data_IF_421154685526
#
_entry.id   IF_421154685526
#
_cell.length_a   1.000
_cell.length_b   1.000
_cell.length_c   1.000
_cell.angle_alpha   90.00
_cell.angle_beta   90.00
_cell.angle_gamma   90.00
#
_symmetry.space_group_name_H-M   'P 1'
#
loop_
_entity.id
_entity.type
_entity.pdbx_description
1 polymer ?
#
# COMPACT_ATOMS: atom_id res chain seq x y z
N UNK A 1 19.28 -0.46 4.40
CA UNK A 1 18.91 -0.01 3.26
C UNK A 1 17.21 -0.49 3.41
N UNK A 2 16.12 0.45 3.25
CA UNK A 2 14.97 -0.02 3.44
C UNK A 2 14.48 -1.08 2.72
N UNK A 3 14.13 -2.65 3.32
CA UNK A 3 13.84 -3.43 2.10
C UNK A 3 12.21 -3.19 1.21
N UNK A 4 11.32 -2.85 1.49
CA UNK A 4 10.59 -2.48 0.60
C UNK A 4 9.87 -1.21 0.57
N UNK A 5 9.89 -0.96 -1.13
CA UNK A 5 9.22 0.70 -0.98
C UNK A 5 7.58 0.21 -2.23
N UNK A 6 7.01 1.36 -1.45
CA UNK A 6 5.56 1.53 -2.17
C UNK A 6 5.82 2.79 -3.15
N UNK A 7 5.46 2.56 -4.08
CA UNK A 7 4.66 3.98 -4.93
C UNK A 7 3.70 4.65 -5.38
N UNK A 8 2.94 5.19 -5.01
CA UNK A 8 1.68 5.43 -5.57
C UNK A 8 1.59 6.85 -6.66
N UNK A 9 1.19 6.56 -7.92
CA UNK A 9 1.36 7.39 -9.14
C UNK A 9 -0.56 7.95 -9.40
N UNK A 10 -0.80 8.89 -9.78
CA UNK A 10 -2.12 9.53 -10.41
C UNK A 10 -1.96 9.02 -11.57
N UNK A 11 -3.18 8.32 -12.06
CA UNK A 11 -3.32 7.79 -13.41
C UNK A 11 -4.35 9.12 -14.61
N UNK A 12 -3.80 8.76 -15.41
CA UNK A 12 -4.69 9.99 -16.59
C UNK A 12 -6.30 9.74 -16.55
N UNK A 13 -6.26 8.27 -16.68
CA UNK A 13 -7.25 7.84 -17.01
C UNK A 13 -8.71 7.99 -15.38
N UNK A 14 -7.61 8.75 -14.57
CA UNK A 14 -8.63 8.34 -12.91
C UNK A 14 -8.22 7.73 -12.55
N UNK A 15 -7.95 7.69 -11.16
CA UNK A 15 -7.39 6.38 -10.12
C UNK A 15 -6.03 7.13 -9.68
N UNK A 16 -5.94 5.62 -9.33
CA UNK A 16 -3.99 5.54 -8.84
C UNK A 16 -3.47 4.52 -9.17
N UNK A 17 -2.00 4.41 -9.63
CA UNK A 17 -0.94 2.87 -9.44
C UNK A 17 -0.36 2.85 -8.07
N UNK A 18 0.08 2.00 -7.51
CA UNK A 18 0.55 1.75 -6.50
C UNK A 18 1.20 0.55 -7.02
N UNK A 19 2.99 0.23 -6.42
CA UNK A 19 3.69 -0.34 -6.71
C UNK A 19 4.62 -0.30 -5.62
N UNK A 20 4.67 -2.04 -5.16
CA UNK A 20 5.68 -2.32 -4.21
C UNK A 20 6.39 -3.14 -4.96
N UNK A 21 7.86 -2.71 -4.58
CA UNK A 21 8.70 -3.20 -4.66
C UNK A 21 9.93 -3.50 -3.46
N UNK A 22 10.48 -4.62 -3.74
CA UNK A 22 11.59 -5.33 -2.79
C UNK A 22 12.30 -5.01 -3.08
N UNK A 23 13.51 -5.07 -1.85
CA UNK A 23 15.28 -5.33 -2.02
C UNK A 23 15.93 -6.02 -2.87
N UNK A 24 15.01 -6.75 -4.10
CA UNK A 24 15.53 -7.58 -5.31
C UNK A 24 14.52 -7.08 -6.52
N UNK A 25 13.92 -6.27 -6.48
CA UNK A 25 13.35 -5.58 -7.41
C UNK A 25 12.13 -6.47 -7.84
N UNK A 26 11.49 -7.10 -7.09
CA UNK A 26 10.26 -8.00 -7.36
C UNK A 26 9.10 -6.94 -7.03
N UNK A 27 8.17 -7.18 -7.69
CA UNK A 27 6.98 -6.30 -7.25
C UNK A 27 5.76 -6.74 -7.66
N UNK A 28 5.02 -6.05 -6.81
CA UNK A 28 3.23 -6.13 -6.71
C UNK A 28 2.89 -5.04 -6.95
N UNK A 29 1.87 -4.63 -8.03
CA UNK A 29 1.60 -3.42 -8.58
C UNK A 29 -0.29 -3.92 -8.70
N UNK A 30 -0.88 -2.63 -7.81
CA UNK A 30 -2.33 -2.27 -7.85
C UNK A 30 -2.69 -1.10 -8.84
N UNK A 31 -2.59 -1.75 -10.02
CA UNK A 31 -3.27 -0.79 -11.09
C UNK A 31 -4.28 -0.12 -11.05
N UNK A 32 -5.31 -0.63 -10.13
CA UNK A 32 -6.72 0.08 -10.34
C UNK A 32 -6.95 0.69 -9.13
N UNK A 33 -6.20 1.32 -8.46
CA UNK A 33 -6.81 2.43 -6.96
C UNK A 33 -7.53 3.15 -7.19
N UNK A 34 -8.35 3.25 -6.19
CA UNK A 34 -9.24 4.17 -6.08
C UNK A 34 -9.78 4.90 -5.06
N UNK A 35 -10.08 6.48 -4.86
CA UNK A 35 -9.97 6.70 -3.30
C UNK A 35 -11.66 6.54 -3.24
N UNK A 36 -11.57 6.29 -1.99
CA UNK A 36 -13.28 6.38 -1.12
C UNK A 36 -12.82 7.18 0.01
N UNK A 37 -13.90 6.94 1.19
CA UNK A 37 -13.46 7.73 2.52
C UNK A 37 -14.72 6.22 3.01
N UNK A 38 -13.76 6.42 4.48
CA UNK A 38 -14.07 5.40 5.04
C UNK A 38 -12.97 5.59 6.40
N UNK A 39 -13.72 5.65 7.86
CA UNK A 39 -14.06 6.63 8.93
C UNK A 39 -13.04 7.66 8.97
N UNK A 40 -13.73 8.67 8.48
CA UNK A 40 -13.70 9.84 8.31
C UNK A 40 -12.64 10.51 7.19
N UNK A 41 -11.75 9.27 7.22
CA UNK A 41 -10.56 9.58 6.70
C UNK A 41 -10.74 9.38 4.86
N UNK A 42 -9.94 10.26 4.09
CA UNK A 42 -9.75 9.38 2.79
C UNK A 42 -8.57 8.66 2.67
N UNK A 43 -9.49 6.88 1.89
CA UNK A 43 -8.58 6.38 1.73
C UNK A 43 -7.86 6.21 0.51
N UNK A 44 -7.08 5.67 -0.20
CA UNK A 44 -6.83 5.12 -1.48
C UNK A 44 -6.26 3.40 -1.48
N UNK A 45 -7.76 2.97 -1.89
CA UNK A 45 -7.88 1.44 -1.68
C UNK A 45 -7.57 0.77 -3.18
N UNK A 46 -6.38 -0.18 -3.58
CA UNK A 46 -6.40 -1.43 -4.34
C UNK A 46 -6.28 -2.64 -4.47
N UNK A 47 -6.99 -3.83 -5.17
CA UNK A 47 -6.37 -5.17 -5.22
C UNK A 47 -4.89 -5.57 -6.33
N UNK A 48 -4.32 -6.04 -5.85
CA UNK A 48 -3.16 -6.04 -7.03
C UNK A 48 -3.59 -6.62 -8.37
N UNK A 49 -3.28 -6.40 -8.66
CA UNK A 49 -3.19 -6.01 -10.80
C UNK A 49 -2.12 -7.39 -11.33
N UNK A 50 -0.90 -6.93 -10.94
CA UNK A 50 0.53 -8.17 -11.43
C UNK A 50 1.23 -8.36 -9.87
N UNK A 51 2.13 -9.35 -10.51
CA UNK A 51 2.86 -9.98 -9.40
C UNK A 51 2.54 -10.86 -8.26
N UNK A 52 2.09 -10.37 -7.24
CA UNK A 52 1.72 -11.35 -6.03
C UNK A 52 -0.04 -11.23 -5.98
N UNK A 53 -0.58 -12.58 -6.46
CA UNK A 53 -2.42 -12.31 -6.72
C UNK A 53 -2.56 -12.31 -5.25
N UNK A 54 -3.82 -11.45 -4.64
CA UNK A 54 -4.69 -11.57 -3.54
C UNK A 54 -4.09 -10.59 -2.72
N UNK A 55 -3.05 -9.60 -3.15
CA UNK A 55 -2.69 -8.60 -2.43
C UNK A 55 -3.72 -6.94 -2.30
N UNK A 56 -3.54 -6.43 -1.23
CA UNK A 56 -3.91 -5.42 -1.12
C UNK A 56 -3.73 -4.43 -0.21
N UNK A 57 -3.57 -3.12 -0.89
CA UNK A 57 -2.76 -2.58 -0.81
C UNK A 57 -3.64 -0.81 -0.26
N UNK A 58 -3.80 -0.23 0.87
CA UNK A 58 -4.31 1.16 1.40
C UNK A 58 -3.48 2.22 1.58
N UNK A 59 -3.86 3.43 1.39
CA UNK A 59 -2.61 4.58 1.86
C UNK A 59 -4.02 5.54 2.34
N UNK A 60 -3.37 6.30 3.52
CA UNK A 60 -4.47 7.55 3.85
C UNK A 60 -3.46 8.66 4.55
N UNK A 61 -4.20 10.18 4.88
CA UNK A 61 -3.22 10.98 5.08
C UNK A 61 -3.15 10.92 6.88
N UNK A 62 -1.98 11.51 7.55
CA UNK A 62 -1.87 11.28 8.95
C UNK A 62 -1.98 12.41 9.56
N UNK A 63 -1.62 13.63 8.46
CA UNK A 63 -1.80 15.03 8.66
C UNK A 63 -0.03 15.57 8.12
N UNK A 64 -0.40 16.57 8.09
CA UNK A 64 1.10 17.45 8.09
C UNK A 64 1.94 17.22 6.37
N UNK A 65 1.31 16.67 5.27
CA UNK A 65 1.74 16.64 4.30
C UNK A 65 2.29 14.74 4.24
N UNK A 66 1.98 13.80 5.21
CA UNK A 66 2.25 12.81 5.50
C UNK A 66 1.14 11.80 4.89
N UNK A 67 1.85 10.50 5.01
CA UNK A 67 0.66 9.71 4.43
C UNK A 67 1.52 8.03 5.00
N UNK A 68 0.13 7.29 5.48
CA UNK A 68 0.37 6.33 6.27
C UNK A 68 -0.02 5.28 5.09
N UNK A 69 0.38 4.11 4.53
CA UNK A 69 -0.17 3.01 3.49
C UNK A 69 0.51 1.62 4.42
N UNK A 70 -0.18 0.54 4.03
CA UNK A 70 -0.45 -0.86 4.40
C UNK A 70 -0.04 -1.56 2.99
N UNK A 71 0.16 -2.80 2.81
CA UNK A 71 0.17 -3.43 1.65
C UNK A 71 0.02 -5.35 2.14
N UNK A 72 -0.73 -5.61 2.44
CA UNK A 72 -1.24 -6.87 2.88
C UNK A 72 -1.61 -8.39 2.02
N UNK A 73 -2.04 -9.00 2.07
CA UNK A 73 -2.61 -10.42 1.51
C UNK A 73 -3.71 -11.29 2.11
N UNK A 74 -4.23 -10.19 2.99
CA UNK A 74 -5.41 -10.54 4.03
C UNK A 74 -5.48 -11.78 4.67
N UNK A 75 -3.98 -12.55 4.69
CA UNK A 75 -3.97 -13.85 5.50
C UNK A 75 -2.58 -14.23 6.47
N UNK A 76 -1.38 -13.78 5.81
CA UNK A 76 -0.43 -14.18 6.10
C UNK A 76 0.66 -12.57 6.40
N UNK A 77 -0.10 -12.26 5.76
CA UNK A 77 1.61 -10.57 5.79
C UNK A 77 1.20 -9.57 5.87
N UNK A 78 1.85 -8.78 6.16
CA UNK A 78 1.17 -7.26 6.57
C UNK A 78 2.98 -6.14 6.18
N UNK A 79 2.82 -5.53 5.34
CA UNK A 79 4.01 -4.43 5.55
C UNK A 79 3.27 -3.10 5.70
N UNK A 80 4.05 -2.56 6.98
CA UNK A 80 3.26 -1.01 7.05
C UNK A 80 4.49 -0.29 6.80
N UNK A 81 3.83 0.69 6.42
CA UNK A 81 4.84 2.58 6.33
C UNK A 81 4.13 3.15 6.50
N UNK A 82 4.91 3.92 7.81
CA UNK A 82 4.51 5.01 8.74
C UNK A 82 4.65 6.43 8.23
N UNK A 83 5.64 6.48 7.50
CA UNK A 83 5.87 7.36 6.84
C UNK A 83 5.93 7.72 5.19
N UNK A 84 4.96 7.85 4.66
CA UNK A 84 4.75 8.19 3.52
C UNK A 84 4.74 9.14 2.90
N UNK A 85 5.64 9.87 2.28
CA UNK A 85 6.03 11.13 1.58
C UNK A 85 5.75 11.91 0.14
N UNK A 86 5.29 13.00 0.16
CA UNK A 86 5.30 13.56 -1.51
C UNK A 86 6.43 13.49 -1.92
N UNK A 87 6.69 12.99 -3.07
CA UNK A 87 7.60 13.11 -3.85
C UNK A 87 7.26 14.04 -5.09
N UNK A 88 8.57 14.48 -5.89
CA UNK A 88 8.08 15.00 -7.49
C UNK A 88 8.94 13.76 -8.23
N UNK A 89 8.68 12.93 -8.92
CA UNK A 89 8.69 11.87 -10.32
C UNK A 89 8.22 11.97 -11.85
N UNK A 90 9.62 12.99 -12.06
CA UNK A 90 9.03 13.64 -13.68
C UNK A 90 8.26 14.47 -14.05
N UNK A 91 8.00 15.60 -12.80
CA UNK A 91 7.02 16.27 -13.19
C UNK A 91 6.13 16.31 -12.74
N UNK A 92 5.66 15.00 -12.35
CA UNK A 92 4.19 14.57 -11.42
C UNK A 92 4.76 14.45 -9.92
N UNK A 93 3.28 14.55 -9.52
CA UNK A 93 3.50 14.75 -7.72
C UNK A 93 3.31 13.08 -7.37
N UNK A 94 3.80 12.41 -6.83
CA UNK A 94 3.69 11.02 -6.66
C UNK A 94 4.12 10.70 -5.07
N UNK A 95 3.25 9.88 -4.63
CA UNK A 95 3.37 9.44 -3.05
C UNK A 95 4.78 8.22 -2.87
N UNK A 96 5.89 8.24 -1.62
CA UNK A 96 6.59 7.36 -1.70
C UNK A 96 6.55 6.78 -0.24
N UNK A 97 6.86 5.48 -0.05
CA UNK A 97 7.53 4.99 1.59
C UNK A 97 8.66 4.25 1.36
N UNK A 98 9.43 3.82 2.24
CA UNK A 98 10.00 3.03 2.21
C UNK A 98 9.59 2.55 4.05
N UNK A 99 9.76 0.88 3.70
CA UNK A 99 9.87 0.13 5.20
C UNK A 99 10.82 -1.72 5.51
N UNK A 100 10.85 -1.76 6.61
CA UNK A 100 11.19 -2.96 7.17
C UNK A 100 10.42 -3.74 7.91
N UNK A 101 9.27 -3.28 8.14
CA UNK A 101 8.15 -3.93 9.12
C UNK A 101 7.00 -4.31 8.15
N UNK A 102 7.20 -5.42 8.23
CA UNK A 102 6.75 -6.79 8.16
C UNK A 102 6.26 -7.56 9.01
N UNK A 103 5.09 -7.65 8.97
CA UNK A 103 4.90 -8.44 9.91
C UNK A 103 4.05 -9.37 9.82
N UNK A 104 3.95 -10.68 10.65
CA UNK A 104 2.73 -12.19 10.04
C UNK A 104 1.54 -11.37 10.79
N UNK A 105 0.31 -11.66 10.03
CA UNK A 105 -0.83 -11.67 10.55
C UNK A 105 -1.15 -12.93 11.20
N UNK A 106 -1.73 -12.94 12.64
CA UNK A 106 -1.89 -14.01 13.54
C UNK A 106 -3.27 -14.68 12.83
N UNK A 107 -3.50 -16.17 12.25
CA UNK A 107 -4.48 -16.61 11.85
C UNK A 107 -5.78 -16.07 12.79
N UNK A 108 -6.83 -15.66 12.65
CA UNK A 108 -8.01 -14.98 13.84
C UNK A 108 -8.11 -16.93 14.15
N UNK A 109 -8.16 -16.69 15.64
CA UNK A 109 -8.19 -18.10 16.23
C UNK A 109 -9.56 -18.54 15.73
N UNK A 110 -9.65 -19.41 14.65
CA UNK A 110 -10.83 -20.52 14.73
C UNK A 110 -12.03 -20.78 16.06
N UNK A 111 -12.79 -19.99 16.27
CA UNK A 111 -13.47 -19.97 17.27
C UNK A 111 -14.11 -21.29 16.73
N UNK A 112 -13.74 -22.86 17.26
CA UNK A 112 -13.98 -24.07 17.45
C UNK A 112 -15.55 -24.15 17.87
N UNK A 113 -16.50 -23.75 17.96
CA UNK A 113 -18.29 -23.54 18.37
C UNK A 113 -17.86 -25.13 18.79
N UNK A 114 -17.97 -25.54 20.25
CA UNK A 114 -18.12 -26.86 20.52
C UNK A 114 -19.62 -26.74 20.57
#
# INVERSE_FOLDING_TARGET
MPKHKITLKPQHSGGYLAVLTDEHGQFVEFGKCQSEQRDGKRHITGSSTRGLMGWVFDLWSVGGGLFHATATDNRDWLIVFNDCETVMDDGQQTIEGWSNDVRTLEPAAEQVAA
#
